data_IF_414918170305
#
_entry.id   IF_414918170305
#
_cell.length_a   1.000
_cell.length_b   1.000
_cell.length_c   1.000
_cell.angle_alpha   90.00
_cell.angle_beta   90.00
_cell.angle_gamma   90.00
#
_symmetry.space_group_name_H-M   'P 1'
#
loop_
_entity.id
_entity.type
_entity.pdbx_description
1 polymer ?
#
# COMPACT_ATOMS: atom_id res chain seq x y z
N UNK A 1 14.61 18.63 15.95
CA UNK A 1 15.44 18.49 14.65
C UNK A 1 15.44 17.21 14.09
N UNK A 2 15.05 16.97 12.83
CA UNK A 2 14.96 15.54 11.83
C UNK A 2 16.41 14.97 11.57
N UNK A 3 16.82 14.64 12.14
CA UNK A 3 18.44 13.54 11.80
C UNK A 3 18.25 12.92 11.35
N UNK A 4 18.91 12.18 10.18
CA UNK A 4 18.66 11.19 9.88
C UNK A 4 19.53 10.29 10.60
N UNK A 5 18.55 8.75 10.65
CA UNK A 5 19.33 7.66 11.83
C UNK A 5 19.71 6.24 10.64
N UNK A 6 20.47 5.53 11.63
CA UNK A 6 20.29 3.93 10.65
C UNK A 6 19.23 3.24 10.90
N UNK A 7 18.84 2.90 9.78
CA UNK A 7 17.78 1.78 9.77
C UNK A 7 16.29 2.66 9.33
N UNK A 8 16.48 4.00 9.22
CA UNK A 8 15.62 4.64 8.71
C UNK A 8 15.50 5.23 7.10
N UNK A 9 14.46 4.88 6.34
CA UNK A 9 13.89 4.96 5.37
C UNK A 9 14.37 6.46 5.11
N UNK A 10 14.96 6.87 4.18
CA UNK A 10 14.82 8.02 3.78
C UNK A 10 14.60 8.29 2.11
N UNK A 11 13.75 9.61 1.22
CA UNK A 11 13.71 9.53 0.19
C UNK A 11 15.00 10.48 -0.75
N UNK A 12 15.98 9.97 -1.51
CA UNK A 12 16.79 10.70 -2.52
C UNK A 12 15.82 10.80 -3.40
N UNK A 13 16.10 12.81 -3.89
CA UNK A 13 15.20 13.06 -5.01
C UNK A 13 16.33 13.81 -5.49
N UNK A 14 16.74 13.22 -6.81
CA UNK A 14 17.75 13.77 -8.06
C UNK A 14 16.92 15.52 -8.29
N UNK A 15 17.99 16.23 -8.63
CA UNK A 15 17.92 17.32 -9.79
C UNK A 15 16.65 17.01 -10.82
N UNK A 16 17.20 15.82 -11.19
CA UNK A 16 16.22 15.14 -12.88
C UNK A 16 14.69 14.81 -12.31
N UNK A 17 14.35 14.76 -10.94
CA UNK A 17 13.01 14.39 -10.32
C UNK A 17 12.83 13.07 -9.85
N UNK A 18 14.03 11.97 -10.39
CA UNK A 18 14.25 10.78 -9.72
C UNK A 18 13.88 10.34 -8.12
N UNK A 19 13.04 9.53 -7.82
CA UNK A 19 12.40 9.76 -6.51
C UNK A 19 13.26 8.26 -6.24
N UNK A 20 13.56 7.60 -4.96
CA UNK A 20 14.52 6.54 -4.31
C UNK A 20 14.30 6.12 -3.09
N UNK A 21 13.65 5.37 -2.83
CA UNK A 21 13.52 4.86 -1.19
C UNK A 21 14.83 4.04 -0.71
N UNK A 22 15.70 5.13 0.22
CA UNK A 22 16.83 4.15 1.08
C UNK A 22 16.43 3.90 2.32
N UNK A 23 16.69 2.59 2.69
CA UNK A 23 17.68 2.24 3.90
C UNK A 23 18.75 2.52 4.27
N UNK A 24 19.07 3.64 5.32
CA UNK A 24 20.21 3.96 5.88
C UNK A 24 20.84 2.42 6.63
N UNK A 25 22.35 2.39 6.41
CA UNK A 25 22.99 1.22 6.79
C UNK A 25 24.62 1.80 7.67
N UNK A 26 24.17 1.59 8.51
CA UNK A 26 26.41 1.78 8.63
C UNK A 26 26.97 0.93 7.45
N UNK A 27 27.92 1.76 7.07
CA UNK A 27 29.06 1.70 6.20
C UNK A 27 28.26 1.30 4.93
N UNK A 28 26.83 1.79 4.93
CA UNK A 28 25.92 1.39 3.18
C UNK A 28 26.66 2.50 2.27
N UNK A 29 26.02 2.32 1.40
CA UNK A 29 25.68 3.23 0.06
C UNK A 29 24.39 2.39 -1.19
N UNK A 30 24.04 3.98 -1.64
CA UNK A 30 23.30 4.07 -2.62
C UNK A 30 23.88 4.40 -4.11
N UNK A 31 23.20 2.74 -4.99
CA UNK A 31 24.01 2.95 -6.44
C UNK A 31 22.71 3.67 -7.55
N UNK A 32 22.93 4.04 -7.90
CA UNK A 32 22.36 4.76 -8.93
C UNK A 32 23.29 5.10 -10.44
N UNK A 33 22.33 5.43 -11.55
CA UNK A 33 22.58 5.75 -12.70
C UNK A 33 23.21 7.09 -12.79
N UNK A 34 23.33 7.97 -11.73
CA UNK A 34 23.58 9.24 -10.96
C UNK A 34 24.93 8.68 -10.22
N UNK A 35 25.47 7.76 -9.84
CA UNK A 35 26.49 7.75 -9.44
C UNK A 35 26.03 7.38 -7.89
N UNK A 36 26.91 7.24 -6.90
CA UNK A 36 26.61 6.42 -5.93
C UNK A 36 26.83 7.40 -4.64
N UNK A 37 26.04 7.50 -3.33
CA UNK A 37 25.77 8.39 -2.31
C UNK A 37 26.12 7.50 -1.22
N UNK A 38 27.25 7.95 -0.50
CA UNK A 38 27.14 6.75 0.96
C UNK A 38 26.28 7.41 2.18
N UNK A 39 25.62 6.35 2.55
CA UNK A 39 24.71 6.59 3.66
C UNK A 39 25.35 7.08 4.91
N UNK A 40 26.76 7.35 5.00
CA UNK A 40 27.34 8.04 5.78
C UNK A 40 27.14 9.89 5.74
N UNK A 41 27.15 9.96 4.86
CA UNK A 41 27.08 11.36 3.82
C UNK A 41 25.47 11.87 4.72
N UNK A 42 24.14 10.82 4.82
CA UNK A 42 23.07 11.26 5.39
C UNK A 42 22.93 11.15 6.51
N UNK A 43 23.66 9.92 6.87
CA UNK A 43 23.44 9.69 8.83
C UNK A 43 23.96 10.76 9.81
N UNK A 44 23.18 11.00 10.71
CA UNK A 44 24.04 12.35 11.11
C UNK A 44 23.21 13.65 11.07
N UNK A 45 23.06 13.36 9.69
CA UNK A 45 22.30 15.05 9.13
C UNK A 45 21.10 15.45 9.01
N UNK A 46 20.46 16.85 9.30
CA UNK A 46 19.27 17.29 9.16
C UNK A 46 18.61 16.91 7.65
N UNK A 47 17.20 16.11 7.63
CA UNK A 47 17.05 15.69 6.34
C UNK A 47 16.34 17.29 5.54
N UNK A 48 16.24 17.36 4.80
CA UNK A 48 15.88 18.26 3.92
C UNK A 48 17.40 19.11 2.65
N UNK A 49 18.17 18.56 3.78
CA UNK A 49 19.61 18.88 3.05
C UNK A 49 20.06 18.24 1.66
N UNK A 50 20.99 18.90 0.56
CA UNK A 50 21.27 18.20 -0.37
C UNK A 50 23.27 17.13 0.00
N UNK A 51 23.07 15.87 -0.67
CA UNK A 51 23.81 15.34 -0.95
C UNK A 51 24.15 14.90 -2.19
N UNK A 52 25.41 14.78 -2.25
CA UNK A 52 26.34 14.91 -3.65
C UNK A 52 27.05 13.23 -4.34
N UNK A 53 26.38 12.97 -5.30
CA UNK A 53 27.20 11.70 -5.35
C UNK A 53 28.93 11.34 -5.94
N UNK A 54 29.52 10.60 -6.34
CA UNK A 54 30.62 10.69 -6.82
C UNK A 54 30.70 11.09 -7.84
N UNK A 55 29.48 11.10 -8.94
CA UNK A 55 29.68 11.77 -10.20
C UNK A 55 29.50 13.29 -10.36
N UNK A 56 29.21 13.87 -8.96
CA UNK A 56 28.76 15.59 -8.90
C UNK A 56 27.34 15.62 -9.07
N UNK A 57 26.62 14.18 -9.23
CA UNK A 57 25.17 15.13 -9.00
C UNK A 57 24.52 14.93 -7.71
N UNK A 58 23.71 15.42 -7.99
CA UNK A 58 23.26 16.47 -6.39
C UNK A 58 21.65 15.44 -6.28
N UNK A 59 21.60 15.10 -5.30
CA UNK A 59 20.05 14.58 -4.38
C UNK A 59 19.98 15.54 -3.09
N UNK A 60 18.64 15.60 -3.11
CA UNK A 60 17.73 16.02 -1.83
C UNK A 60 17.37 14.77 -0.57
N UNK A 61 18.22 15.00 0.39
CA UNK A 61 17.37 13.48 1.28
C UNK A 61 16.25 14.33 2.17
N UNK A 62 15.13 13.57 1.50
CA UNK A 62 13.94 13.97 2.89
C UNK A 62 13.15 12.81 3.50
N UNK A 63 12.53 12.77 4.24
CA UNK A 63 12.00 12.10 4.54
C UNK A 63 10.59 11.23 4.18
N UNK A 64 11.01 9.81 3.62
CA UNK A 64 9.82 8.88 3.27
C UNK A 64 8.47 9.13 3.74
N UNK A 65 8.00 9.60 2.77
CA UNK A 65 6.16 9.39 3.55
C UNK A 65 5.34 8.08 2.64
N UNK A 66 4.14 7.64 3.23
CA UNK A 66 3.27 6.86 2.53
C UNK A 66 2.88 6.45 1.54
N UNK A 67 2.83 7.82 0.35
CA UNK A 67 2.81 7.77 -0.62
C UNK A 67 4.22 7.42 -1.98
N UNK A 68 5.55 8.37 -0.89
CA UNK A 68 6.62 7.64 -1.66
C UNK A 68 6.56 6.35 -1.17
N UNK A 69 6.08 5.59 -0.46
CA UNK A 69 6.24 4.22 0.40
C UNK A 69 5.36 2.83 -1.13
N UNK A 70 3.80 3.68 -1.24
CA UNK A 70 3.15 3.37 -2.46
C UNK A 70 4.27 3.33 -4.13
N UNK A 71 4.24 4.73 -4.21
CA UNK A 71 4.55 4.88 -5.70
C UNK A 71 5.97 4.13 -5.52
N UNK A 72 6.78 3.45 -5.12
CA UNK A 72 8.34 2.80 -5.32
C UNK A 72 8.14 1.29 -4.81
N UNK A 73 6.96 0.63 -4.89
CA UNK A 73 6.95 -0.42 -4.66
C UNK A 73 7.45 -1.12 -6.05
N UNK A 74 8.42 -2.44 -5.87
CA UNK A 74 8.80 -3.41 -6.76
C UNK A 74 7.40 -3.98 -8.10
N UNK A 75 6.73 -3.40 -8.67
CA UNK A 75 5.79 -3.38 -9.59
C UNK A 75 5.76 -4.63 -10.49
N UNK A 76 4.85 -5.92 -10.12
CA UNK A 76 4.38 -6.70 -11.40
C UNK A 76 3.06 -6.75 -12.15
N UNK A 77 2.69 -5.53 -11.63
CA UNK A 77 1.19 -5.00 -12.48
C UNK A 77 0.62 -3.65 -12.39
N UNK A 78 -0.23 -3.38 -12.47
CA UNK A 78 -0.87 -2.20 -12.31
C UNK A 78 -0.56 -2.48 -10.31
N UNK A 79 -1.06 -0.65 -10.15
CA UNK A 79 -1.56 -1.08 -8.54
C UNK A 79 -2.55 0.41 -8.24
N UNK A 80 -3.03 -0.01 -6.94
CA UNK A 80 -4.09 1.43 -6.92
C UNK A 80 -3.40 2.03 -6.61
N UNK A 81 -3.62 3.43 -6.92
CA UNK A 81 -2.73 4.90 -6.56
C UNK A 81 -3.29 5.30 -5.48
N UNK A 82 -2.74 5.94 -4.59
CA UNK A 82 -2.53 7.04 -3.74
C UNK A 82 -3.97 7.55 -3.57
N UNK A 83 -4.41 8.22 -4.44
CA UNK A 83 -5.75 8.88 -4.66
C UNK A 83 -6.51 8.18 -4.04
N UNK A 84 -6.87 7.04 -4.79
CA UNK A 84 -8.01 5.93 -4.43
C UNK A 84 -8.11 5.04 -3.31
N UNK A 85 -6.62 4.95 -2.77
CA UNK A 85 -6.42 4.20 -1.50
C UNK A 85 -6.62 5.75 -0.42
N UNK A 86 -6.40 7.06 -0.35
CA UNK A 86 -6.78 7.66 0.49
C UNK A 86 -7.97 7.64 0.92
N UNK A 87 -8.97 8.08 -0.63
CA UNK A 87 -10.59 8.00 -0.27
C UNK A 87 -11.13 6.82 0.37
N UNK A 88 -10.35 5.58 -0.27
CA UNK A 88 -10.73 4.20 0.44
C UNK A 88 -10.74 4.11 1.59
N UNK A 89 -9.43 4.18 2.25
CA UNK A 89 -8.77 4.07 3.64
C UNK A 89 -10.33 4.68 4.43
N UNK A 90 -10.81 6.51 4.42
CA UNK A 90 -11.67 7.19 5.11
C UNK A 90 -12.89 6.47 4.81
N UNK A 91 -13.33 6.24 4.19
CA UNK A 91 -14.57 5.48 3.40
C UNK A 91 -14.91 4.28 4.13
N UNK A 92 -13.75 3.33 4.29
CA UNK A 92 -14.22 2.07 5.40
C UNK A 92 -13.98 2.60 6.77
N UNK A 93 -13.44 3.41 6.80
CA UNK A 93 -13.11 4.08 7.91
C UNK A 93 -12.21 3.48 8.62
N UNK A 94 -10.90 2.56 7.56
CA UNK A 94 -9.77 2.38 8.42
C UNK A 94 -8.67 3.04 9.01
N UNK A 95 -8.39 2.61 10.23
CA UNK A 95 -7.60 3.17 11.19
C UNK A 95 -6.51 2.53 12.42
N UNK A 96 -6.16 2.93 13.32
CA UNK A 96 -4.97 2.40 14.11
C UNK A 96 -6.06 1.63 14.57
N UNK A 97 -5.92 0.08 14.91
CA UNK A 97 -6.61 -1.02 15.49
C UNK A 97 -7.27 -1.60 14.55
N UNK A 98 -7.63 -1.30 13.64
CA UNK A 98 -8.50 -1.80 12.77
C UNK A 98 -7.89 -3.23 12.20
N UNK A 99 -8.88 -4.22 11.89
CA UNK A 99 -8.32 -5.72 11.16
C UNK A 99 -9.15 -5.22 9.87
N UNK A 100 -8.53 -5.94 8.96
CA UNK A 100 -8.62 -5.77 7.32
C UNK A 100 -8.23 -6.76 6.24
N UNK A 101 -9.53 -7.42 5.68
CA UNK A 101 -9.12 -8.27 4.98
C UNK A 101 -8.92 -7.43 3.31
N UNK A 102 -8.34 -7.60 2.81
CA UNK A 102 -7.84 -7.78 1.51
C UNK A 102 -7.27 -8.80 0.83
N UNK A 103 -8.16 -8.51 -0.77
CA UNK A 103 -7.83 -9.58 -2.12
C UNK A 103 -7.32 -9.51 -3.03
N UNK A 104 -6.92 -9.57 -3.70
CA UNK A 104 -5.94 -8.96 -4.80
C UNK A 104 -4.53 -8.43 -4.54
N UNK A 105 -3.60 -8.95 -3.29
CA UNK A 105 -2.32 -8.20 -2.75
C UNK A 105 -1.87 -7.78 -3.78
N UNK A 106 -1.86 -8.05 -5.01
CA UNK A 106 -0.55 -7.85 -5.93
C UNK A 106 0.67 -7.44 -5.59
N UNK A 107 0.97 -6.28 -5.93
CA UNK A 107 2.65 -5.86 -5.94
C UNK A 107 2.62 -5.14 -4.27
N UNK A 108 1.74 -5.26 -3.54
CA UNK A 108 1.55 -4.52 -2.21
C UNK A 108 1.22 -3.44 -1.72
N UNK A 109 0.49 -2.49 -3.10
CA UNK A 109 0.79 -1.26 -2.76
C UNK A 109 -0.45 -0.75 -2.35
N UNK A 110 -1.54 -1.65 -2.30
CA UNK A 110 -2.90 -0.84 -1.08
C UNK A 110 -2.51 -1.72 0.58
N UNK A 111 -1.84 -2.75 0.40
CA UNK A 111 -0.99 -3.40 1.76
C UNK A 111 -0.54 -2.48 2.29
N UNK A 112 0.39 -2.06 1.53
CA UNK A 112 1.25 -1.03 2.31
C UNK A 112 0.71 0.29 3.23
N UNK A 113 -0.25 0.44 2.15
CA UNK A 113 -1.20 1.41 3.01
C UNK A 113 -2.01 0.87 4.24
N UNK A 114 -2.21 0.32 4.10
CA UNK A 114 -3.71 -0.72 5.10
C UNK A 114 -2.73 -1.05 6.62
N UNK A 115 -1.42 -1.51 5.80
CA UNK A 115 -0.37 -1.88 7.25
C UNK A 115 0.23 -0.27 7.81
N UNK A 116 0.20 0.40 7.11
CA UNK A 116 0.86 1.73 7.94
C UNK A 116 -0.29 2.11 8.44
N UNK A 117 -1.51 2.37 7.99
CA UNK A 117 -2.84 2.76 8.57
C UNK A 117 -3.32 2.06 10.05
N UNK A 118 -3.12 0.71 9.76
CA UNK A 118 -3.93 -0.36 11.11
C UNK A 118 -2.87 -0.47 12.05
N UNK A 119 -1.33 0.17 12.06
CA UNK A 119 -0.63 0.20 13.23
C UNK A 119 -1.14 0.58 14.27
N UNK A 120 -1.37 0.42 16.04
CA UNK A 120 -0.08 -0.34 16.29
C UNK A 120 -0.73 -1.92 16.31
N UNK A 121 -2.02 -1.98 16.79
CA UNK A 121 -2.73 -2.92 17.13
C UNK A 121 -3.48 -3.97 16.48
N UNK A 122 -4.05 -3.08 14.86
CA UNK A 122 -4.64 -3.61 13.76
C UNK A 122 -3.91 -4.62 13.01
N UNK A 123 -4.27 -5.44 11.88
CA UNK A 123 -3.82 -6.46 11.26
C UNK A 123 -4.38 -6.17 10.32
N UNK A 124 -3.73 -6.57 8.80
CA UNK A 124 -3.89 -6.86 7.34
C UNK A 124 -3.65 -7.91 7.21
N UNK A 125 -5.19 -8.86 6.70
CA UNK A 125 -4.69 -10.47 5.84
C UNK A 125 -4.95 -9.66 4.52
N UNK A 126 -4.00 -10.06 3.98
CA UNK A 126 -3.79 -10.28 2.08
C UNK A 126 -3.85 -11.21 1.58
N UNK A 127 -5.36 -11.38 1.09
CA UNK A 127 -5.31 -12.77 0.04
C UNK A 127 -4.46 -12.78 -1.22
N UNK A 128 -3.84 -13.79 -1.92
CA UNK A 128 -3.84 -13.60 -3.36
C UNK A 128 -3.84 -15.02 -3.90
N UNK A 129 -3.97 -15.31 -5.08
CA UNK A 129 -3.82 -16.45 -5.89
C UNK A 129 -2.48 -16.96 -6.13
N UNK A 130 -1.73 -15.82 -6.41
CA UNK A 130 -0.28 -15.94 -7.35
C UNK A 130 0.55 -15.59 -6.50
N UNK A 131 1.47 -16.88 -6.52
CA UNK A 131 2.66 -17.09 -5.40
C UNK A 131 3.70 -15.75 -5.65
N UNK A 132 4.13 -15.69 -7.41
CA UNK A 132 4.91 -14.50 -7.79
C UNK A 132 4.23 -13.01 -7.16
N UNK A 133 3.22 -13.11 -7.49
CA UNK A 133 2.71 -11.53 -6.96
C UNK A 133 2.93 -11.44 -4.90
N UNK A 134 2.49 -12.53 -4.38
CA UNK A 134 2.63 -12.93 -2.81
C UNK A 134 4.01 -12.41 -2.43
N UNK A 135 4.96 -12.84 -3.00
CA UNK A 135 6.32 -13.00 -2.67
C UNK A 135 6.77 -11.56 -3.26
N UNK A 136 6.13 -10.79 -4.22
CA UNK A 136 6.83 -9.53 -4.33
C UNK A 136 6.14 -8.34 -3.33
N UNK A 137 5.00 -8.72 -3.34
CA UNK A 137 4.22 -8.09 -2.10
C UNK A 137 5.14 -8.30 -0.62
N UNK A 138 5.41 -9.51 0.00
CA UNK A 138 6.05 -9.39 0.74
C UNK A 138 7.66 -8.61 0.71
N UNK A 139 8.48 -8.98 -0.46
CA UNK A 139 9.46 -8.15 -0.40
C UNK A 139 9.54 -6.67 -0.41
N UNK A 140 8.42 -6.00 -0.78
CA UNK A 140 7.75 -4.79 -0.63
C UNK A 140 7.61 -4.43 0.42
N UNK A 141 6.84 -5.19 1.44
CA UNK A 141 6.55 -4.76 2.72
C UNK A 141 7.81 -5.12 3.75
N UNK A 142 8.13 -5.95 3.72
CA UNK A 142 9.85 -6.34 4.68
C UNK A 142 10.92 -4.72 4.21
N UNK A 143 10.72 -4.48 2.66
CA UNK A 143 11.97 -3.18 2.88
C UNK A 143 11.35 -2.20 3.31
N UNK A 144 9.83 -1.99 3.53
CA UNK A 144 9.50 -0.79 4.41
C UNK A 144 9.26 -0.64 5.64
N UNK A 145 9.06 -2.38 6.61
CA UNK A 145 9.45 -2.40 7.60
C UNK A 145 8.12 -2.39 8.22
N UNK A 146 7.30 -3.16 7.82
CA UNK A 146 5.53 -3.36 8.04
C UNK A 146 5.32 -4.98 7.75
N UNK A 147 5.95 -5.25 7.85
CA UNK A 147 5.48 -6.87 8.20
C UNK A 147 5.07 -7.47 9.54
N UNK A 148 5.37 -6.82 10.45
CA UNK A 148 4.06 -7.07 11.57
C UNK A 148 3.20 -6.85 11.76
N UNK A 149 2.22 -6.36 10.53
CA UNK A 149 1.00 -6.21 10.26
C UNK A 149 0.46 -6.65 9.41
N UNK A 150 1.23 -7.76 9.02
CA UNK A 150 0.38 -8.23 7.76
C UNK A 150 0.72 -10.02 7.52
N UNK A 151 -0.79 -10.59 7.85
CA UNK A 151 -0.66 -11.64 7.53
C UNK A 151 -0.70 -11.98 6.05
N UNK A 152 -0.22 -12.43 5.08
CA UNK A 152 -0.27 -13.02 3.81
C UNK A 152 -0.70 -14.35 3.81
N UNK A 153 -1.83 -14.78 2.89
CA UNK A 153 -2.78 -15.82 2.99
C UNK A 153 -2.49 -16.46 0.75
N UNK A 154 -2.02 -17.18 1.14
CA UNK A 154 -2.20 -17.57 -0.31
C UNK A 154 -2.98 -18.77 -0.81
N UNK A 155 -4.31 -17.96 -0.78
CA UNK A 155 -5.42 -18.96 -0.82
C UNK A 155 -6.38 -18.46 -2.36
N UNK A 156 -7.47 -19.08 -2.60
CA UNK A 156 -8.62 -18.70 -3.32
C UNK A 156 -9.65 -18.31 -2.98
N UNK A 157 -10.03 -17.08 -2.59
CA UNK A 157 -11.24 -16.62 -1.72
C UNK A 157 -12.74 -16.91 -2.09
N UNK A 158 -12.97 -17.77 -3.41
CA UNK A 158 -13.71 -18.73 -3.07
C UNK A 158 -14.28 -19.53 -1.79
N UNK A 159 -13.12 -19.71 -1.29
CA UNK A 159 -13.49 -20.79 -0.53
C UNK A 159 -13.64 -20.17 0.73
N UNK A 160 -14.12 -18.99 0.93
CA UNK A 160 -13.91 -17.83 2.30
C UNK A 160 -12.96 -17.35 2.29
N UNK A 161 -12.62 -16.13 3.47
CA UNK A 161 -11.98 -15.86 4.58
C UNK A 161 -11.88 -16.83 5.87
N UNK A 162 -10.48 -16.66 6.30
CA UNK A 162 -10.21 -17.28 7.59
C UNK A 162 -10.70 -16.90 9.04
N UNK A 163 -10.53 -15.30 8.15
CA UNK A 163 -10.96 -14.13 9.48
C UNK A 163 -12.40 -14.09 9.93
N UNK A 164 -13.23 -13.70 10.84
CA UNK A 164 -14.59 -13.44 10.88
C UNK A 164 -14.67 -12.12 12.25
N UNK A 165 -15.64 -10.95 11.99
CA UNK A 165 -16.22 -10.17 12.53
C UNK A 165 -14.80 -9.24 12.51
N UNK A 166 -14.40 -8.68 11.02
CA UNK A 166 -13.24 -8.11 10.59
C UNK A 166 -14.09 -6.61 10.22
N UNK A 167 -13.04 -4.99 10.51
CA UNK A 167 -13.84 -4.10 10.37
C UNK A 167 -14.09 -3.63 8.85
N UNK A 168 -13.27 -4.31 7.57
CA UNK A 168 -13.41 -3.76 6.42
C UNK A 168 -12.80 -4.98 5.82
N UNK A 169 -13.38 -5.21 4.66
CA UNK A 169 -12.94 -5.97 3.42
C UNK A 169 -12.73 -5.16 2.11
N UNK A 170 -11.93 -5.06 1.42
CA UNK A 170 -11.31 -4.29 -0.02
C UNK A 170 -11.24 -5.80 -0.99
N UNK A 171 -11.89 -5.80 -1.75
CA UNK A 171 -11.57 -6.22 -3.23
C UNK A 171 -10.75 -5.58 -4.56
N UNK A 172 -9.85 -6.08 -5.02
CA UNK A 172 -9.39 -5.86 -5.81
C UNK A 172 -8.72 -6.90 -7.02
N UNK A 173 -9.85 -7.87 -7.19
CA UNK A 173 -9.90 -8.89 -7.65
C UNK A 173 -10.77 -8.35 -9.39
N UNK A 174 -10.65 -9.63 -10.26
CA UNK A 174 -10.78 -9.36 -11.60
C UNK A 174 -12.58 -9.38 -11.55
N UNK A 175 -13.39 -10.34 -10.50
CA UNK A 175 -14.62 -10.36 -10.32
C UNK A 175 -15.49 -10.29 -8.99
N UNK A 176 -15.38 -8.87 -8.15
CA UNK A 176 -15.30 -8.82 -6.77
C UNK A 176 -16.98 -9.14 -6.55
N UNK A 177 -18.31 -9.35 -7.49
CA UNK A 177 -19.40 -9.88 -7.56
C UNK A 177 -19.36 -10.72 -7.36
N UNK A 178 -18.60 -12.03 -7.59
CA UNK A 178 -18.76 -13.33 -6.98
C UNK A 178 -18.53 -13.65 -5.44
N UNK A 179 -17.51 -12.72 -4.85
CA UNK A 179 -16.93 -13.44 -3.30
C UNK A 179 -17.81 -11.72 -2.49
N UNK A 180 -18.86 -11.48 -2.76
CA UNK A 180 -19.47 -10.78 -2.22
C UNK A 180 -20.18 -11.25 -0.67
N UNK A 181 -20.50 -12.29 -0.82
CA UNK A 181 -21.02 -13.26 0.55
C UNK A 181 -19.81 -13.52 1.44
N UNK A 182 -19.27 -13.91 1.06
CA UNK A 182 -17.76 -14.34 1.79
C UNK A 182 -16.92 -13.04 2.35
N UNK A 183 -17.29 -12.41 1.57
CA UNK A 183 -16.97 -10.52 2.31
C UNK A 183 -18.06 -10.25 3.56
N UNK A 184 -19.39 -10.88 3.51
CA UNK A 184 -20.13 -10.57 4.35
C UNK A 184 -20.00 -10.79 5.69
N UNK A 185 -19.69 -12.89 5.33
CA UNK A 185 -19.81 -13.53 6.41
C UNK A 185 -18.55 -13.28 6.87
N UNK A 186 -17.08 -12.66 6.82
CA UNK A 186 -16.19 -12.26 7.41
C UNK A 186 -16.67 -10.56 8.21
N UNK A 187 -16.79 -9.62 7.60
CA UNK A 187 -17.66 -8.91 8.30
C UNK A 187 -17.96 -8.54 9.69
N UNK A 188 -17.56 -7.86 10.53
CA UNK A 188 -18.29 -7.73 11.93
C UNK A 188 -19.81 -6.71 11.43
N UNK A 189 -20.93 -6.69 12.35
CA UNK A 189 -22.02 -5.90 11.94
C UNK A 189 -21.57 -4.51 11.38
N UNK A 190 -21.74 -3.98 11.06
CA UNK A 190 -21.55 -2.57 10.95
C UNK A 190 -20.38 -2.48 10.16
N UNK A 191 -18.99 -3.53 10.05
CA UNK A 191 -18.21 -3.18 9.02
C UNK A 191 -18.23 -2.94 7.68
N UNK A 192 -17.21 -2.49 6.93
CA UNK A 192 -17.20 -2.01 5.79
C UNK A 192 -16.74 -2.57 5.07
N UNK A 193 -17.23 -2.21 3.50
CA UNK A 193 -16.84 -3.15 2.11
C UNK A 193 -16.52 -2.00 0.91
N UNK A 194 -15.30 -2.71 0.11
CA UNK A 194 -14.97 -1.46 -0.54
C UNK A 194 -14.52 -2.35 -2.14
N UNK A 195 -14.90 -2.46 -2.85
CA UNK A 195 -14.06 -3.00 -4.31
C UNK A 195 -13.58 -1.85 -5.12
N UNK A 196 -12.66 -2.23 -6.21
CA UNK A 196 -11.88 -1.32 -7.20
C UNK A 196 -12.25 -2.37 -8.67
N UNK A 197 -13.33 -1.73 -9.41
CA UNK A 197 -14.01 -1.92 -10.70
C UNK A 197 -13.46 -1.27 -11.81
N UNK A 198 -12.92 -1.36 -12.66
CA UNK A 198 -11.99 -1.16 -14.01
C UNK A 198 -13.81 -0.11 -14.96
N UNK A 199 -14.68 -0.75 -14.78
CA UNK A 199 -15.75 -0.74 -15.89
C UNK A 199 -16.89 -0.90 -14.98
N UNK A 200 -17.86 0.37 -15.58
CA UNK A 200 -19.30 0.29 -15.43
C UNK A 200 -20.41 -0.80 -15.64
N UNK A 201 -20.02 -1.60 -16.52
CA UNK A 201 -20.59 -3.37 -16.30
C UNK A 201 -20.54 -3.75 -14.95
N UNK A 202 -19.08 -4.08 -14.77
CA UNK A 202 -18.86 -4.50 -13.53
C UNK A 202 -19.26 -3.47 -12.09
N UNK A 203 -19.36 -1.83 -12.18
CA UNK A 203 -19.72 -1.41 -11.57
C UNK A 203 -21.60 -2.27 -11.25
N UNK A 204 -22.56 -2.00 -12.34
CA UNK A 204 -23.60 -2.64 -12.71
C UNK A 204 -23.98 -4.19 -11.30
N UNK A 205 -22.86 -5.31 -11.78
CA UNK A 205 -22.56 -6.17 -11.25
C UNK A 205 -22.79 -5.96 -9.97
N UNK A 206 -21.26 -5.33 -9.76
CA UNK A 206 -21.30 -5.80 -7.94
C UNK A 206 -22.53 -4.60 -7.55
N UNK A 207 -22.95 -3.92 -7.65
CA UNK A 207 -24.09 -3.39 -7.05
C UNK A 207 -25.05 -4.27 -6.86
N UNK A 208 -25.57 -5.04 -7.84
CA UNK A 208 -26.45 -6.15 -7.72
C UNK A 208 -26.43 -7.37 -7.01
N UNK A 209 -24.78 -7.56 -6.71
CA UNK A 209 -24.51 -8.94 -5.74
C UNK A 209 -24.88 -7.89 -4.09
N UNK A 210 -24.71 -7.02 -3.98
CA UNK A 210 -24.28 -6.20 -2.46
C UNK A 210 -26.26 -5.97 -2.42
N UNK A 211 -26.59 -5.50 -3.47
CA UNK A 211 -28.12 -5.28 -2.84
C UNK A 211 -28.66 -6.94 -2.58
N UNK A 212 -28.25 -8.32 -3.45
CA UNK A 212 -28.49 -9.29 -2.83
C UNK A 212 -27.93 -10.33 -1.71
N UNK A 213 -26.83 -9.55 -1.09
CA UNK A 213 -26.38 -10.10 -0.08
C UNK A 213 -26.70 -9.10 1.46
N UNK A 214 -27.17 -7.94 1.25
CA UNK A 214 -27.97 -6.78 1.60
C UNK A 214 -27.17 -6.10 2.36
N UNK A 215 -25.79 -5.56 1.64
CA UNK A 215 -25.37 -4.45 1.85
C UNK A 215 -26.10 -3.01 1.71
N UNK A 216 -25.87 -2.34 2.33
CA UNK A 216 -26.69 -1.13 2.51
C UNK A 216 -25.50 0.23 2.36
N UNK A 217 -26.44 1.55 2.53
CA UNK A 217 -24.84 2.78 1.95
C UNK A 217 -24.33 2.66 1.26
N UNK A 218 -25.04 2.24 0.41
CA UNK A 218 -23.82 1.56 -1.52
C UNK A 218 -23.73 3.43 -1.72
N UNK A 219 -22.08 3.45 -2.51
CA UNK A 219 -21.72 5.00 -2.84
C UNK A 219 -20.82 4.38 -4.08
N UNK A 220 -20.78 4.80 -5.25
CA UNK A 220 -19.89 4.26 -6.29
C UNK A 220 -19.09 6.04 -6.51
N UNK A 221 -18.00 6.27 -7.01
CA UNK A 221 -16.96 6.85 -6.82
C UNK A 221 -15.66 7.06 -7.51
N UNK A 222 -15.70 7.60 -8.87
CA UNK A 222 -14.32 7.85 -9.43
C UNK A 222 -13.55 9.40 -8.58
N UNK A 223 -12.31 9.07 -8.72
CA UNK A 223 -11.56 9.73 -8.23
C UNK A 223 -10.47 10.36 -9.19
N UNK A 224 -10.82 11.79 -9.06
CA UNK A 224 -9.92 12.62 -10.98
C UNK A 224 -8.90 13.56 -9.80
N UNK A 225 -7.85 13.38 -10.20
CA UNK A 225 -6.94 14.08 -9.80
C UNK A 225 -6.34 14.85 -10.84
N UNK A 226 -6.73 16.63 -10.32
CA UNK A 226 -5.99 17.10 -11.82
C UNK A 226 -4.32 18.29 -11.07
N UNK A 227 -3.27 17.77 -11.75
CA UNK A 227 -2.34 19.07 -11.59
C UNK A 227 -2.04 19.68 -12.35
N UNK A 228 -1.58 20.96 -11.39
CA UNK A 228 -1.08 22.03 -12.70
C UNK A 228 0.21 22.57 -12.34
N UNK A 229 0.98 22.81 -13.51
CA UNK A 229 2.27 22.89 -13.89
C UNK A 229 2.67 24.38 -13.63
#
# INVERSE_FOLDING_TARGET
>A
MNVATVDQLVLLVSHQGNRYIVRLADGGEFHSHLGRVMHSDIIGQELGREVVSNRGDRFIALQANLHDLIMTVERGGTIMYPKDIGYALLKLGIGPGSHVIEAGTGSGGLTTALAYYVRTTGRVYSYEVRADMQDRARKNIERVGLSPWVDFEQRDIAEGFAERDVDAVFLDVREPEDYQAQAWEALKWGGAFGALVPTTNQVSEVLAGMQAVGFADVEVAEILLRFYK
#
